data_IF_568328942421
#
_entry.id   IF_568328942421
#
_cell.length_a   1.000
_cell.length_b   1.000
_cell.length_c   1.000
_cell.angle_alpha   90.00
_cell.angle_beta   90.00
_cell.angle_gamma   90.00
#
_symmetry.space_group_name_H-M   'P 1'
#
loop_
_entity.id
_entity.type
_entity.pdbx_description
1 polymer ?
#
# COMPACT_ATOMS: atom_id res chain seq x y z
N UNK A 1 -6.31 -2.80 7.17
CA UNK A 1 -5.57 -1.48 7.78
C UNK A 1 -4.03 -1.99 7.03
N UNK A 2 -3.03 -0.95 6.20
CA UNK A 2 -1.98 -1.21 6.42
C UNK A 2 -1.27 -0.09 6.82
N UNK A 3 -0.52 -1.01 8.01
CA UNK A 3 0.17 0.15 8.27
C UNK A 3 1.94 0.04 8.81
N UNK A 4 2.96 0.91 7.89
CA UNK A 4 4.24 0.32 7.88
C UNK A 4 4.38 0.62 9.79
N UNK A 5 5.51 -0.58 9.47
CA UNK A 5 6.04 -0.49 10.67
C UNK A 5 7.44 0.16 11.42
N UNK A 6 7.24 1.72 10.86
CA UNK A 6 8.49 2.34 10.63
C UNK A 6 8.73 3.10 12.53
N UNK A 7 9.70 2.71 12.73
CA UNK A 7 10.06 3.37 14.03
C UNK A 7 9.71 5.26 13.98
N UNK A 8 8.69 5.38 15.05
CA UNK A 8 8.03 7.45 14.70
C UNK A 8 8.76 7.66 15.32
N UNK A 9 10.40 7.91 15.36
CA UNK A 9 11.12 8.80 16.50
C UNK A 9 12.16 9.31 15.70
N UNK A 10 12.43 9.80 14.41
CA UNK A 10 13.51 10.44 14.19
C UNK A 10 12.93 11.01 12.72
N UNK A 11 12.61 12.69 12.49
CA UNK A 11 13.09 13.12 11.49
C UNK A 11 14.17 13.32 10.57
N UNK A 12 14.92 13.24 10.04
CA UNK A 12 16.01 13.47 9.19
C UNK A 12 16.00 13.13 7.97
N UNK A 13 17.32 13.74 7.07
CA UNK A 13 16.87 13.51 5.48
C UNK A 13 17.76 12.04 5.41
N UNK A 14 18.34 11.71 6.27
CA UNK A 14 18.64 10.31 5.87
C UNK A 14 17.67 9.21 5.94
N UNK A 15 16.54 9.19 6.75
CA UNK A 15 16.00 8.32 6.63
C UNK A 15 14.90 8.20 5.86
N UNK A 16 14.51 9.32 5.05
CA UNK A 16 14.18 9.00 3.34
C UNK A 16 14.66 7.76 2.43
N UNK A 17 16.21 7.80 2.73
CA UNK A 17 16.83 6.94 2.21
C UNK A 17 16.58 5.90 2.37
N UNK A 18 16.90 6.02 3.83
CA UNK A 18 16.55 4.58 4.59
C UNK A 18 15.36 3.52 4.01
N UNK A 19 14.10 4.36 4.20
CA UNK A 19 12.68 3.91 4.26
C UNK A 19 12.33 3.47 2.82
N UNK A 20 13.51 3.73 1.74
CA UNK A 20 13.29 3.75 0.50
C UNK A 20 14.04 2.42 0.22
N UNK A 21 15.33 2.05 0.87
CA UNK A 21 16.13 0.72 0.59
C UNK A 21 15.58 -0.01 1.47
N UNK A 22 14.99 -0.14 2.49
CA UNK A 22 13.98 -1.11 3.45
C UNK A 22 13.21 -1.62 2.67
N UNK A 23 12.08 -0.73 1.73
CA UNK A 23 11.53 -1.14 0.97
C UNK A 23 11.80 -1.96 -0.41
N UNK A 24 13.02 -1.66 -0.89
CA UNK A 24 13.81 -2.27 -1.71
C UNK A 24 14.08 -3.33 -1.54
N UNK A 25 14.70 -3.39 -0.63
CA UNK A 25 14.97 -4.97 0.12
C UNK A 25 14.02 -5.94 0.51
N UNK A 26 12.68 -4.99 0.77
CA UNK A 26 11.93 -5.76 1.27
C UNK A 26 11.05 -6.77 0.07
N UNK A 27 11.27 -6.58 -0.82
CA UNK A 27 10.84 -7.15 -2.30
C UNK A 27 9.41 -7.83 -2.09
N UNK A 28 8.53 -6.57 -1.87
CA UNK A 28 7.21 -6.89 -2.03
C UNK A 28 6.89 -7.71 -3.42
N UNK A 29 6.14 -8.52 -3.26
CA UNK A 29 6.03 -9.50 -4.78
C UNK A 29 5.56 -8.87 -5.56
N UNK A 30 5.91 -8.47 -6.99
CA UNK A 30 5.74 -8.33 -7.85
C UNK A 30 4.90 -10.13 -8.87
N UNK A 31 3.21 -10.32 -8.22
CA UNK A 31 2.43 -11.28 -8.54
C UNK A 31 2.19 -10.76 -10.20
N UNK A 32 1.70 -11.98 -10.98
CA UNK A 32 1.21 -11.27 -12.20
C UNK A 32 0.38 -9.59 -12.46
N UNK A 33 0.99 -9.39 -13.55
CA UNK A 33 0.65 -7.73 -13.61
C UNK A 33 -1.24 -8.10 -13.92
N UNK A 34 -1.41 -7.01 -12.87
CA UNK A 34 -3.03 -6.11 -13.25
C UNK A 34 -3.27 -5.27 -14.11
N UNK A 35 -4.64 -4.98 -14.19
CA UNK A 35 -4.63 -3.99 -14.87
C UNK A 35 -4.78 -2.81 -14.28
N UNK A 36 -5.04 -2.33 -13.23
CA UNK A 36 -4.75 -1.45 -12.72
C UNK A 36 -2.88 -0.86 -11.76
N UNK A 37 -2.06 -2.06 -12.15
CA UNK A 37 -0.97 -1.63 -12.29
C UNK A 37 -0.23 -0.76 -13.20
N UNK A 38 -0.49 -0.51 -14.20
CA UNK A 38 -0.45 0.53 -15.69
C UNK A 38 -0.98 2.03 -15.45
N UNK A 39 -2.15 1.48 -14.52
CA UNK A 39 -2.67 3.07 -13.54
C UNK A 39 -1.94 3.56 -12.29
N UNK A 40 -0.79 3.22 -12.18
CA UNK A 40 0.11 3.89 -10.93
C UNK A 40 0.00 5.20 -10.69
N UNK A 41 1.37 5.53 -11.47
CA UNK A 41 1.32 6.82 -11.78
C UNK A 41 0.58 7.90 -11.83
N UNK A 42 -0.72 7.82 -12.64
CA UNK A 42 -1.81 8.55 -12.56
C UNK A 42 -3.04 8.40 -11.30
N UNK A 43 -2.73 7.21 -10.55
CA UNK A 43 -3.69 7.32 -9.90
C UNK A 43 -2.80 8.32 -8.49
N UNK A 44 -1.45 7.86 -8.19
CA UNK A 44 -1.04 8.50 -7.27
C UNK A 44 -0.90 10.12 -7.39
N UNK A 45 -0.16 10.72 -8.85
CA UNK A 45 -0.72 11.98 -8.87
C UNK A 45 -2.03 12.50 -8.76
N UNK A 46 -3.15 11.94 -9.28
CA UNK A 46 -4.76 11.82 -8.80
C UNK A 46 -5.04 12.22 -7.34
N UNK A 47 -4.64 11.32 -6.41
CA UNK A 47 -4.49 11.01 -5.17
C UNK A 47 -3.88 12.29 -4.29
N UNK A 48 -2.37 13.08 -4.88
CA UNK A 48 -2.04 14.03 -4.56
C UNK A 48 -2.78 15.42 -4.43
N UNK A 49 -3.34 15.18 -5.81
CA UNK A 49 -4.46 16.41 -6.89
C UNK A 49 -5.39 16.72 -6.29
N UNK A 50 -6.20 15.90 -5.50
CA UNK A 50 -7.55 15.78 -5.12
C UNK A 50 -8.16 14.59 -3.58
N UNK A 51 -8.71 15.60 -2.81
CA UNK A 51 -9.43 14.99 -1.83
C UNK A 51 -9.86 14.03 -1.73
N UNK A 52 -10.43 13.47 -2.68
CA UNK A 52 -11.29 12.70 -3.26
C UNK A 52 -11.59 11.95 -4.23
N UNK A 53 -11.04 10.94 -4.34
CA UNK A 53 -10.70 10.54 -6.03
C UNK A 53 -11.93 9.17 -6.04
N UNK A 54 -12.42 8.90 -7.23
CA UNK A 54 -13.65 8.00 -7.49
C UNK A 54 -12.82 7.39 -8.67
N UNK A 55 -12.72 5.96 -8.05
CA UNK A 55 -11.84 5.01 -9.20
C UNK A 55 -12.49 3.74 -9.53
N UNK A 56 -13.15 3.89 -10.93
CA UNK A 56 -13.87 2.84 -11.06
C UNK A 56 -12.97 1.96 -12.13
N UNK A 57 -13.27 0.65 -12.37
CA UNK A 57 -12.89 -0.50 -13.26
C UNK A 57 -13.76 -2.08 -12.91
N UNK A 58 -13.16 -3.00 -13.53
CA UNK A 58 -13.82 -3.86 -13.67
C UNK A 58 -13.73 -4.68 -12.96
N UNK A 59 -14.69 -5.60 -12.26
CA UNK A 59 -14.01 -7.17 -11.12
C UNK A 59 -12.87 -7.45 -12.00
N UNK A 60 -11.44 -8.02 -10.73
CA UNK A 60 -10.38 -8.60 -11.12
C UNK A 60 -9.19 -7.60 -11.41
N UNK A 61 -9.79 -6.25 -11.92
CA UNK A 61 -8.78 -5.71 -11.96
C UNK A 61 -7.96 -5.08 -11.30
N UNK A 62 -8.10 -5.76 -9.74
CA UNK A 62 -6.77 -5.72 -8.91
C UNK A 62 -7.00 -4.26 -7.81
N UNK A 63 -7.72 -3.51 -8.10
CA UNK A 63 -8.45 -2.07 -7.16
C UNK A 63 -8.52 -2.44 -5.96
N UNK A 64 -8.57 -3.35 -5.23
CA UNK A 64 -8.91 -3.53 -3.53
C UNK A 64 -7.28 -4.51 -3.28
N UNK A 65 -6.50 -4.68 -3.91
CA UNK A 65 -5.55 -5.48 -3.73
C UNK A 65 -4.16 -4.84 -3.97
N UNK A 66 -4.47 -3.90 -4.94
CA UNK A 66 -2.95 -2.97 -5.40
C UNK A 66 -2.85 -1.53 -4.79
N UNK A 67 -4.57 -1.00 -5.32
CA UNK A 67 -4.07 0.81 -4.78
C UNK A 67 -3.81 0.74 -3.15
N UNK A 68 -4.31 0.06 -2.19
CA UNK A 68 -3.57 0.45 -0.78
C UNK A 68 -2.04 0.18 -0.95
N UNK A 69 -1.35 -0.56 -1.62
CA UNK A 69 -0.08 -0.74 -1.73
C UNK A 69 0.64 0.40 -3.01
N UNK A 70 0.27 0.91 -3.39
CA UNK A 70 0.80 1.84 -4.19
C UNK A 70 0.87 3.21 -3.44
N UNK A 71 -0.41 3.18 -2.54
CA UNK A 71 -0.83 4.85 -1.88
C UNK A 71 0.35 4.56 -0.84
N UNK A 72 1.19 3.52 0.01
CA UNK A 72 1.73 3.34 0.60
C UNK A 72 3.53 3.41 0.36
N UNK A 73 3.75 2.65 -0.91
CA UNK A 73 4.68 2.64 -1.67
C UNK A 73 4.75 4.25 -2.03
N UNK A 74 4.04 4.99 -2.61
CA UNK A 74 4.22 6.57 -2.99
C UNK A 74 4.97 6.83 -1.81
N UNK A 75 4.24 7.35 -0.67
CA UNK A 75 4.71 8.05 0.69
C UNK A 75 6.01 7.42 0.90
N UNK A 76 6.44 6.29 1.08
CA UNK A 76 7.82 5.33 1.50
C UNK A 76 8.58 6.06 0.51
N UNK A 77 8.64 6.06 -0.56
CA UNK A 77 9.36 7.00 -1.65
C UNK A 77 9.61 8.61 -1.46
N UNK A 78 8.23 8.98 -1.11
CA UNK A 78 8.77 10.72 -0.65
C UNK A 78 9.15 10.67 1.06
N UNK A 79 9.52 9.25 1.66
CA UNK A 79 9.84 9.32 3.04
C UNK A 79 9.18 9.32 4.42
N UNK A 80 7.78 9.77 3.82
CA UNK A 80 6.43 10.27 4.60
C UNK A 80 5.84 8.63 4.84
N UNK A 81 6.46 7.31 5.30
CA UNK A 81 5.67 6.25 4.85
C UNK A 81 5.43 5.95 6.36
N UNK A 82 6.33 6.23 7.70
CA UNK A 82 5.98 6.29 8.82
C UNK A 82 4.68 7.04 8.81
N UNK A 83 4.43 7.99 8.68
CA UNK A 83 2.89 8.87 8.90
C UNK A 83 1.70 8.42 7.81
N UNK A 84 2.20 7.17 6.93
CA UNK A 84 0.95 6.55 6.04
C UNK A 84 0.27 5.39 6.83
N UNK A 85 -0.90 6.34 7.09
CA UNK A 85 -2.20 4.54 7.30
C UNK A 85 -3.43 4.51 6.08
N UNK A 86 -3.39 3.24 5.76
CA UNK A 86 -4.71 2.85 5.08
C UNK A 86 -5.36 2.17 5.28
N UNK A 87 -6.63 2.49 5.07
CA UNK A 87 -7.69 2.03 5.90
C UNK A 87 -8.73 1.50 4.65
N UNK A 88 -9.03 0.41 4.37
CA UNK A 88 -9.85 -0.28 3.10
C UNK A 88 -10.93 -1.21 4.41
N UNK A 89 -12.09 -0.60 3.66
CA UNK A 89 -13.35 -1.21 4.08
C UNK A 89 -13.72 -2.26 3.31
N UNK A 90 -14.47 -3.13 3.74
CA UNK A 90 -15.27 -3.95 2.50
C UNK A 90 -16.07 -4.75 3.43
N UNK A 91 -17.51 -4.89 2.55
CA UNK A 91 -19.05 -4.95 2.77
C UNK A 91 -19.29 -6.07 4.12
N UNK A 92 -18.59 -7.07 3.67
CA UNK A 92 -18.58 -8.73 4.62
C UNK A 92 -16.78 -9.08 4.90
N UNK A 93 -16.98 -9.51 6.37
CA UNK A 93 -16.20 -10.03 7.30
C UNK A 93 -15.22 -10.88 6.47
N UNK A 94 -15.46 -11.68 5.19
CA UNK A 94 -14.72 -12.75 5.23
C UNK A 94 -14.04 -11.85 3.90
N UNK A 95 -14.52 -11.16 3.25
CA UNK A 95 -14.06 -10.31 1.96
C UNK A 95 -12.72 -9.10 2.78
N UNK A 96 -13.00 -8.48 4.16
CA UNK A 96 -11.71 -8.26 5.17
C UNK A 96 -10.54 -8.69 5.28
N UNK A 97 -10.89 -9.89 5.67
CA UNK A 97 -9.96 -10.96 5.67
C UNK A 97 -8.90 -11.34 4.75
N UNK A 98 -9.72 -11.87 3.55
CA UNK A 98 -9.05 -12.73 2.46
C UNK A 98 -8.79 -11.24 1.99
N UNK A 99 -8.74 -10.16 1.68
CA UNK A 99 -8.11 -8.89 1.35
C UNK A 99 -7.27 -8.99 2.19
N UNK A 100 -6.92 -8.27 3.26
CA UNK A 100 -5.88 -8.63 4.25
C UNK A 100 -4.82 -9.50 4.06
N UNK A 101 -4.88 -10.70 3.96
CA UNK A 101 -4.54 -12.59 3.72
C UNK A 101 -3.79 -11.70 2.69
N UNK A 102 -4.29 -11.45 1.62
CA UNK A 102 -3.97 -11.54 -0.29
C UNK A 102 -2.67 -10.62 -0.13
N UNK A 103 -3.41 -9.10 0.47
CA UNK A 103 -2.22 -8.06 0.17
C UNK A 103 -0.87 -8.38 1.01
N UNK A 104 -1.04 -8.61 2.02
CA UNK A 104 -0.05 -9.24 3.08
C UNK A 104 0.99 -9.93 2.65
N UNK A 105 0.32 -11.29 2.14
CA UNK A 105 1.06 -11.97 1.07
C UNK A 105 1.72 -11.28 -0.19
N UNK A 106 1.32 -10.23 -1.28
CA UNK A 106 1.92 -9.60 -2.12
C UNK A 106 3.20 -8.57 -1.77
N UNK A 107 2.94 -8.09 -0.27
CA UNK A 107 3.80 -7.38 0.47
C UNK A 107 5.07 -8.13 0.99
N UNK A 108 5.06 -9.22 0.95
CA UNK A 108 6.41 -10.24 0.80
C UNK A 108 6.47 -10.26 2.64
N UNK A 109 7.45 -11.59 2.82
CA UNK A 109 8.10 -12.10 4.25
C UNK A 109 8.21 -10.46 5.46
N UNK A 110 8.81 -9.63 4.75
CA UNK A 110 9.38 -8.54 5.44
C UNK A 110 8.39 -7.64 5.83
N UNK A 111 7.36 -7.55 5.10
CA UNK A 111 6.25 -6.21 5.38
C UNK A 111 4.66 -7.22 5.11
N UNK A 112 4.63 -8.08 5.25
CA UNK A 112 3.42 -8.66 5.65
C UNK A 112 2.97 -8.10 7.20
N UNK A 113 3.37 -8.03 7.74
CA UNK A 113 3.17 -7.45 9.21
C UNK A 113 2.63 -6.30 9.57
N UNK A 114 2.46 -5.37 8.24
CA UNK A 114 2.27 -4.17 8.21
C UNK A 114 1.03 -4.02 7.73
N UNK A 115 0.41 -5.41 7.46
CA UNK A 115 -1.18 -5.46 7.09
C UNK A 115 -1.93 -5.96 8.05
N UNK A 116 -3.19 -6.06 8.40
CA UNK A 116 -4.15 -6.55 9.29
C UNK A 116 -5.62 -6.25 8.90
N UNK A 117 -6.09 -6.59 9.45
CA UNK A 117 -7.82 -6.56 9.35
C UNK A 117 -8.54 -6.33 11.19
N UNK A 118 -9.77 -5.57 11.09
CA UNK A 118 -10.75 -5.58 11.73
C UNK A 118 -11.76 -5.86 11.72
N UNK A 119 -12.68 -6.54 12.39
CA UNK A 119 -14.37 -7.00 12.05
C UNK A 119 -14.72 -7.15 13.25
#
# INVERSE_FOLDING_TARGET
>A
IVRPRFPITFHGPGWVGLQKIQWERAGPLRGAELPVDSHKERLLKAVADSRVLVVAGETGCGKTTRIPRFLLEGRVRDGEGAHCNVLVTQPRRISAVSVAQRVAHEMGPALQNSVGYQV
#
